data_IF_782348872755
#
_entry.id   IF_782348872755
#
_cell.length_a   1.000
_cell.length_b   1.000
_cell.length_c   1.000
_cell.angle_alpha   90.00
_cell.angle_beta   90.00
_cell.angle_gamma   90.00
#
_symmetry.space_group_name_H-M   'P 1'
#
loop_
_entity.id
_entity.type
_entity.pdbx_description
1 polymer ?
#
# COMPACT_ATOMS: atom_id res chain seq x y z
N UNK A 1 -5.21 -18.57 -0.66
CA UNK A 1 -5.01 -17.42 -0.67
C UNK A 1 -4.00 -16.89 0.62
N UNK A 2 -3.13 -16.89 0.98
CA UNK A 2 -2.18 -16.70 2.11
C UNK A 2 -2.61 -14.95 2.86
N UNK A 3 -2.78 -15.21 4.01
CA UNK A 3 -2.95 -13.67 4.76
C UNK A 3 -1.78 -12.75 4.21
N UNK A 4 -1.92 -11.65 3.82
CA UNK A 4 -1.50 -10.75 3.84
C UNK A 4 -1.01 -9.38 4.65
N UNK A 5 -1.64 -9.70 5.75
CA UNK A 5 -1.62 -8.96 6.70
C UNK A 5 -0.69 -9.48 8.08
N UNK A 6 -0.16 -10.33 7.45
CA UNK A 6 1.05 -11.06 8.43
C UNK A 6 2.34 -10.33 7.71
N UNK A 7 2.03 -9.56 6.43
CA UNK A 7 3.67 -8.97 6.06
C UNK A 7 3.60 -7.56 6.29
N UNK A 8 4.86 -6.90 6.29
CA UNK A 8 5.03 -5.37 6.10
C UNK A 8 3.89 -4.55 5.89
N UNK A 9 3.38 -4.14 6.47
CA UNK A 9 1.98 -2.64 6.35
C UNK A 9 2.50 -2.21 5.13
N UNK A 10 3.84 -1.31 5.06
CA UNK A 10 4.15 -0.37 3.47
C UNK A 10 3.73 -2.02 2.57
N UNK A 11 4.31 -3.16 2.64
CA UNK A 11 3.89 -4.35 1.65
C UNK A 11 2.34 -4.56 1.15
N UNK A 12 1.80 -4.29 2.41
CA UNK A 12 0.53 -4.29 2.51
C UNK A 12 -0.68 -3.50 1.40
N UNK A 13 0.23 -2.61 2.03
CA UNK A 13 -0.60 -1.38 0.96
C UNK A 13 -0.15 -1.46 -0.81
N UNK A 14 0.74 -1.55 -0.63
CA UNK A 14 1.46 -1.79 -2.19
C UNK A 14 0.51 -2.88 -2.97
N UNK A 15 0.49 -4.03 -2.43
CA UNK A 15 0.14 -5.07 -2.69
C UNK A 15 -1.18 -4.98 -3.32
N UNK A 16 -1.82 -4.14 -2.66
CA UNK A 16 -3.69 -3.75 -2.86
C UNK A 16 -3.28 -3.16 -3.68
N UNK A 17 -2.33 -2.27 -3.81
CA UNK A 17 -2.49 -0.88 -5.28
C UNK A 17 -2.26 -1.80 -6.68
N UNK A 18 -1.25 -2.82 -6.48
CA UNK A 18 -1.19 -3.58 -7.48
C UNK A 18 -2.53 -4.19 -8.18
N UNK A 19 -3.04 -4.88 -6.68
CA UNK A 19 -4.15 -5.71 -7.76
C UNK A 19 -5.14 -4.82 -8.09
N UNK A 20 -5.53 -3.53 -7.60
CA UNK A 20 -6.15 -2.51 -7.86
C UNK A 20 -5.98 -2.07 -9.21
N UNK A 21 -4.93 -1.81 -9.80
CA UNK A 21 -4.00 -0.96 -11.16
C UNK A 21 -4.06 -1.87 -12.09
N UNK A 22 -3.27 -3.36 -11.68
CA UNK A 22 -4.17 -4.41 -12.28
C UNK A 22 -5.26 -4.96 -12.91
N UNK A 23 -6.33 -4.92 -12.03
CA UNK A 23 -7.44 -4.68 -12.62
C UNK A 23 -8.01 -3.58 -13.12
N UNK A 24 -7.65 -2.75 -13.08
CA UNK A 24 -8.41 -0.90 -13.70
C UNK A 24 -7.75 -1.46 -15.38
N UNK A 25 -6.52 -2.52 -15.42
CA UNK A 25 -5.83 -2.55 -16.69
C UNK A 25 -6.52 -4.41 -17.42
N UNK A 26 -7.76 -4.82 -16.95
CA UNK A 26 -7.62 -5.79 -17.49
C UNK A 26 -6.82 -7.38 -17.01
N UNK A 27 -5.71 -7.04 -16.06
CA UNK A 27 -5.41 -8.07 -15.48
C UNK A 27 -5.48 -8.41 -14.12
N UNK A 28 -6.51 -9.71 -14.24
CA UNK A 28 -7.03 -10.35 -13.41
C UNK A 28 -5.49 -11.09 -12.28
N UNK A 29 -5.25 -10.49 -11.24
CA UNK A 29 -4.57 -11.41 -10.10
C UNK A 29 -5.13 -11.69 -8.78
N UNK A 30 -4.28 -12.14 -8.06
CA UNK A 30 -4.73 -12.50 -6.96
C UNK A 30 -3.20 -13.19 -5.92
N UNK A 31 -3.39 -12.73 -5.03
CA UNK A 31 -2.24 -12.73 -4.05
C UNK A 31 -2.06 -14.27 -3.87
N UNK A 32 -0.97 -15.28 -3.89
CA UNK A 32 -0.49 -16.59 -3.46
C UNK A 32 -0.08 -16.63 -2.40
N UNK A 33 1.03 -16.64 -1.86
CA UNK A 33 2.16 -16.65 -1.10
C UNK A 33 2.11 -15.25 -0.69
N UNK A 34 2.58 -15.24 0.90
CA UNK A 34 3.03 -13.71 1.59
C UNK A 34 3.72 -14.42 2.51
N UNK A 35 3.36 -14.45 3.89
CA UNK A 35 4.66 -14.25 5.28
C UNK A 35 5.06 -15.92 4.94
N UNK A 36 5.96 -16.94 5.60
CA UNK A 36 6.14 -18.12 5.58
C UNK A 36 7.18 -18.29 6.80
N UNK A 37 6.90 -19.34 7.85
CA UNK A 37 7.60 -19.20 8.73
C UNK A 37 8.51 -20.45 8.61
N UNK A 38 9.78 -20.32 9.72
CA UNK A 38 10.62 -21.08 9.03
C UNK A 38 10.30 -22.89 8.83
N UNK A 39 9.29 -23.49 9.65
CA UNK A 39 8.77 -24.37 9.61
C UNK A 39 8.02 -25.07 8.43
N UNK A 40 7.61 -23.93 7.57
CA UNK A 40 6.55 -24.14 6.36
C UNK A 40 8.24 -23.62 5.54
N UNK A 41 9.06 -23.23 5.33
CA UNK A 41 10.31 -22.84 4.37
C UNK A 41 10.65 -24.07 4.40
N UNK A 42 11.16 -25.01 5.40
CA UNK A 42 11.81 -26.67 5.78
C UNK A 42 11.06 -27.33 4.82
N UNK A 43 10.16 -27.44 5.49
CA UNK A 43 8.99 -28.42 4.78
C UNK A 43 8.77 -28.27 2.44
N UNK A 44 9.27 -26.57 2.74
CA UNK A 44 9.12 -26.48 1.05
C UNK A 44 10.59 -27.12 0.46
N UNK A 45 11.88 -26.52 1.38
CA UNK A 45 13.14 -27.15 1.19
C UNK A 45 12.91 -29.07 0.70
N UNK A 46 12.20 -29.41 1.65
CA UNK A 46 12.59 -31.19 1.51
C UNK A 46 11.48 -31.77 0.36
N UNK A 47 10.79 -30.67 -0.19
CA UNK A 47 10.60 -31.21 -1.60
C UNK A 47 11.51 -31.23 -2.48
N UNK A 48 11.39 -32.51 -2.99
CA UNK A 48 12.06 -33.32 -4.11
C UNK A 48 13.57 -33.58 -3.69
N UNK A 49 13.90 -33.64 -2.20
CA UNK A 49 15.12 -33.90 -1.62
C UNK A 49 14.94 -35.72 -0.11
N UNK A 50 14.08 -34.96 0.32
CA UNK A 50 13.28 -35.68 1.38
C UNK A 50 11.86 -36.17 1.61
N UNK A 51 11.03 -35.51 0.70
CA UNK A 51 9.84 -35.68 0.35
C UNK A 51 9.46 -35.53 -1.26
N UNK A 52 8.85 -36.70 -1.59
CA UNK A 52 8.34 -36.18 -3.09
C UNK A 52 7.99 -34.98 -3.90
N UNK A 53 8.49 -34.57 -4.84
CA UNK A 53 7.81 -33.38 -5.76
C UNK A 53 9.33 -32.99 -6.58
N UNK A 54 8.45 -31.90 -6.75
CA UNK A 54 9.65 -30.79 -7.63
C UNK A 54 9.94 -29.65 -6.71
N UNK A 55 11.50 -29.28 -6.55
CA UNK A 55 12.27 -28.48 -5.94
C UNK A 55 11.99 -27.11 -6.32
N UNK A 56 11.02 -26.57 -5.05
CA UNK A 56 10.31 -25.38 -5.19
C UNK A 56 11.27 -24.25 -4.69
N UNK A 57 12.37 -24.74 -3.95
CA UNK A 57 13.67 -23.58 -3.02
C UNK A 57 14.65 -24.26 -2.83
N UNK A 58 15.70 -23.33 -2.47
CA UNK A 58 17.15 -24.18 -2.29
C UNK A 58 17.50 -23.09 -1.07
N UNK A 59 16.43 -22.49 -0.24
CA UNK A 59 16.57 -22.43 1.30
C UNK A 59 16.35 -22.92 2.00
N UNK A 60 16.97 -23.54 2.77
CA UNK A 60 16.47 -24.07 4.56
C UNK A 60 15.88 -22.49 5.10
N UNK A 61 14.64 -23.29 6.12
CA UNK A 61 14.21 -22.19 6.94
C UNK A 61 15.29 -21.70 7.88
N UNK A 62 16.00 -22.38 8.63
CA UNK A 62 16.96 -21.64 9.29
C UNK A 62 17.93 -20.59 9.12
N UNK A 63 18.06 -20.58 7.21
CA UNK A 63 18.86 -19.64 7.08
C UNK A 63 18.39 -18.36 6.84
N UNK A 64 17.09 -18.24 6.90
CA UNK A 64 16.16 -16.55 6.45
C UNK A 64 16.62 -15.98 5.12
N UNK A 65 17.05 -17.14 3.84
CA UNK A 65 17.39 -17.16 2.73
C UNK A 65 15.94 -16.80 2.05
N UNK A 66 14.78 -16.35 2.29
CA UNK A 66 13.89 -15.78 1.62
C UNK A 66 12.95 -14.29 2.12
N UNK A 67 12.73 -13.66 1.11
CA UNK A 67 11.85 -12.52 1.51
C UNK A 67 10.80 -12.74 2.19
N UNK A 68 10.53 -13.76 1.78
CA UNK A 68 8.36 -14.25 2.33
C UNK A 68 8.93 -14.46 4.33
N UNK A 69 9.87 -14.95 4.76
CA UNK A 69 10.40 -15.18 5.67
C UNK A 69 10.94 -14.12 6.66
N UNK A 70 10.77 -12.77 6.44
CA UNK A 70 10.97 -11.54 6.80
C UNK A 70 9.60 -10.80 6.48
N UNK A 71 8.40 -11.55 5.82
CA UNK A 71 7.57 -10.42 5.79
C UNK A 71 7.75 -9.58 4.95
N UNK A 72 8.55 -9.67 3.88
CA UNK A 72 8.73 -8.31 3.02
C UNK A 72 8.52 -8.83 1.56
N UNK A 73 7.90 -10.08 0.95
CA UNK A 73 7.69 -10.39 -0.36
C UNK A 73 6.28 -10.93 -0.30
N UNK A 74 5.72 -10.93 -1.50
CA UNK A 74 4.62 -11.72 -1.80
C UNK A 74 4.59 -12.20 -3.55
N UNK A 75 3.76 -13.41 -3.56
CA UNK A 75 3.59 -13.51 -4.65
C UNK A 75 2.13 -13.92 -5.70
N UNK A 76 2.04 -13.78 -6.60
CA UNK A 76 0.73 -13.23 -7.24
C UNK A 76 0.52 -14.81 -8.53
N UNK A 77 -0.68 -15.24 -8.56
CA UNK A 77 -1.18 -15.72 -9.84
C UNK A 77 -1.79 -15.19 -10.52
N UNK A 78 -2.03 -15.47 -11.81
CA UNK A 78 -3.00 -15.09 -12.63
C UNK A 78 -4.48 -15.79 -12.57
N UNK A 79 -5.64 -14.33 -12.40
CA UNK A 79 -6.95 -15.28 -12.05
C UNK A 79 -8.08 -14.75 -13.13
N UNK A 80 -7.30 -15.33 -14.38
CA UNK A 80 -8.52 -14.93 -15.69
C UNK A 80 -8.78 -16.02 -16.15
N UNK A 81 -8.83 -17.44 -15.88
CA UNK A 81 -8.74 -18.63 -15.94
C UNK A 81 -7.99 -19.32 -16.91
N UNK A 82 -6.68 -18.25 -17.26
CA UNK A 82 -6.34 -18.85 -18.57
C UNK A 82 -4.76 -20.21 -18.04
N UNK A 83 -4.92 -20.24 -16.36
CA UNK A 83 -3.68 -21.07 -15.71
C UNK A 83 -3.10 -19.84 -14.70
N UNK A 84 -2.88 -20.77 -13.95
CA UNK A 84 -2.46 -19.57 -12.38
C UNK A 84 -0.81 -18.93 -13.53
N UNK A 85 -0.41 -19.89 -14.15
CA UNK A 85 1.28 -19.78 -13.76
C UNK A 85 1.48 -19.29 -15.56
N UNK A 86 0.45 -19.10 -16.57
CA UNK A 86 0.45 -18.93 -18.34
C UNK A 86 0.70 -17.68 -18.66
N UNK A 87 1.89 -17.50 -19.01
CA UNK A 87 2.97 -16.26 -19.20
C UNK A 87 3.03 -16.31 -20.75
N UNK A 88 3.04 -16.73 -21.43
CA UNK A 88 3.03 -17.21 -23.08
C UNK A 88 2.60 -15.23 -23.94
N UNK A 89 1.35 -14.99 -23.11
CA UNK A 89 1.22 -13.88 -23.65
C UNK A 89 1.87 -12.50 -22.90
N UNK A 90 2.72 -12.63 -22.15
CA UNK A 90 3.73 -11.90 -21.54
C UNK A 90 2.13 -10.79 -20.20
N UNK A 91 1.99 -12.13 -19.73
CA UNK A 91 1.31 -11.18 -18.75
C UNK A 91 2.00 -10.45 -17.54
N UNK A 92 2.60 -11.40 -16.84
CA UNK A 92 3.51 -11.27 -15.94
C UNK A 92 4.81 -10.16 -15.89
N UNK A 93 5.04 -9.87 -17.38
CA UNK A 93 5.95 -8.94 -17.64
C UNK A 93 5.07 -7.46 -17.34
N UNK A 94 3.86 -7.20 -17.78
CA UNK A 94 2.67 -6.07 -17.60
C UNK A 94 2.99 -5.92 -16.24
N UNK A 95 2.10 -6.63 -15.49
CA UNK A 95 2.02 -7.13 -13.81
C UNK A 95 3.32 -6.21 -13.40
N UNK A 96 4.63 -7.13 -13.86
CA UNK A 96 5.79 -6.60 -13.19
C UNK A 96 5.83 -5.14 -13.22
N UNK A 97 5.57 -4.84 -14.89
CA UNK A 97 6.35 -2.95 -14.81
C UNK A 97 5.09 -2.15 -13.82
N UNK A 98 3.99 -2.84 -13.52
CA UNK A 98 3.00 -2.17 -12.72
C UNK A 98 3.60 -1.83 -11.28
N UNK A 99 3.74 -3.32 -11.04
CA UNK A 99 4.68 -3.12 -9.45
C UNK A 99 5.80 -2.70 -9.18
N UNK A 100 6.80 -2.17 -10.51
CA UNK A 100 7.58 -1.63 -10.54
C UNK A 100 7.39 0.04 -9.98
N UNK A 101 6.41 0.43 -10.98
CA UNK A 101 5.40 1.76 -11.08
C UNK A 101 4.93 2.25 -9.45
N UNK A 102 4.63 1.04 -8.84
CA UNK A 102 4.81 1.93 -7.65
C UNK A 102 5.47 1.37 -6.61
N UNK A 103 7.05 1.42 -6.91
CA UNK A 103 8.21 1.12 -6.21
C UNK A 103 8.54 -0.34 -5.77
N UNK A 104 7.69 -1.36 -5.85
CA UNK A 104 7.97 -2.95 -5.79
C UNK A 104 9.31 -3.41 -6.51
N UNK A 105 10.32 -3.86 -5.92
CA UNK A 105 10.81 -4.73 -6.70
C UNK A 105 10.14 -5.82 -7.18
N UNK A 106 10.84 -6.35 -8.06
CA UNK A 106 9.95 -7.51 -9.14
C UNK A 106 11.10 -8.22 -9.87
N UNK A 107 10.42 -9.55 -9.08
CA UNK A 107 11.82 -10.62 -9.24
C UNK A 107 11.95 -11.40 -10.83
N UNK A 108 10.60 -10.94 -11.75
CA UNK A 108 11.11 -10.75 -13.34
C UNK A 108 12.35 -9.84 -14.03
N UNK A 109 12.66 -8.79 -12.92
CA UNK A 109 14.00 -8.32 -13.64
C UNK A 109 15.51 -8.66 -13.35
N UNK A 110 15.42 -9.91 -11.93
CA UNK A 110 16.45 -10.32 -11.70
C UNK A 110 17.30 -11.14 -12.73
N UNK A 111 18.60 -10.76 -12.82
CA UNK A 111 19.83 -11.51 -13.78
C UNK A 111 19.68 -12.84 -13.86
N UNK A 112 19.81 -13.44 -12.60
CA UNK A 112 19.36 -14.88 -13.06
C UNK A 112 18.46 -15.40 -11.91
N UNK A 113 17.63 -16.68 -12.37
CA UNK A 113 16.70 -17.55 -11.51
C UNK A 113 15.40 -16.25 -11.47
N UNK A 114 15.26 -16.08 -12.62
CA UNK A 114 13.86 -14.99 -13.23
C UNK A 114 12.57 -15.45 -11.91
N UNK A 115 12.26 -15.11 -11.30
CA UNK A 115 10.80 -15.18 -11.01
C UNK A 115 9.46 -14.72 -10.85
N UNK A 116 8.97 -15.01 -12.17
CA UNK A 116 7.89 -13.79 -12.72
C UNK A 116 6.70 -13.15 -11.71
N UNK A 117 6.09 -14.16 -10.89
CA UNK A 117 5.37 -14.19 -9.53
C UNK A 117 5.50 -13.03 -8.69
N UNK A 118 6.84 -13.24 -8.28
CA UNK A 118 7.76 -12.49 -7.23
C UNK A 118 7.66 -10.97 -7.14
N UNK A 119 6.83 -10.72 -5.84
CA UNK A 119 7.44 -9.23 -5.54
C UNK A 119 7.88 -8.75 -4.25
N UNK A 120 8.54 -7.79 -4.12
CA UNK A 120 9.41 -7.47 -2.56
C UNK A 120 9.60 -5.68 -2.30
N UNK A 121 9.47 -5.67 -1.08
CA UNK A 121 10.44 -3.99 -0.87
C UNK A 121 11.39 -4.22 -1.43
N UNK A 122 12.08 -3.24 -1.60
CA UNK A 122 13.41 -2.96 -2.47
C UNK A 122 14.62 -2.43 -1.47
N UNK A 123 14.42 -2.20 -0.22
CA UNK A 123 15.00 -1.92 0.59
C UNK A 123 16.00 -2.40 1.38
N UNK A 124 16.56 -3.60 0.99
CA UNK A 124 17.59 -4.70 1.64
C UNK A 124 18.19 -5.58 -0.06
N UNK A 125 18.10 -4.68 -0.81
CA UNK A 125 17.89 -5.35 -2.25
C UNK A 125 17.70 -6.56 -2.69
N UNK A 126 18.17 -6.73 -3.54
CA UNK A 126 17.59 -8.49 -4.50
C UNK A 126 17.73 -9.50 -3.27
N UNK A 127 18.47 -9.40 -2.27
CA UNK A 127 18.66 -10.95 -1.99
C UNK A 127 19.13 -10.41 -0.08
N UNK A 128 18.49 -11.71 1.11
CA UNK A 128 18.81 -11.26 2.18
C UNK A 128 19.88 -10.95 2.84
N UNK A 129 20.66 -10.64 2.10
CA UNK A 129 22.07 -10.44 2.96
C UNK A 129 22.05 -9.66 4.18
N UNK A 130 21.23 -8.79 3.22
CA UNK A 130 21.02 -6.83 4.09
C UNK A 130 20.63 -7.18 5.27
N UNK A 131 18.85 -7.62 5.48
CA UNK A 131 18.39 -7.50 6.23
C UNK A 131 18.86 -8.80 7.48
N UNK A 132 19.48 -9.83 6.55
CA UNK A 132 19.80 -10.51 7.77
C UNK A 132 21.29 -9.87 8.33
N UNK A 133 22.04 -8.99 7.83
CA UNK A 133 22.94 -8.42 8.66
C UNK A 133 22.67 -7.27 9.77
N UNK A 134 21.41 -6.69 9.23
CA UNK A 134 20.66 -5.71 10.45
C UNK A 134 19.87 -6.00 11.12
N UNK A 135 19.14 -7.61 11.12
CA UNK A 135 18.51 -7.98 12.15
C UNK A 135 18.67 -9.62 12.25
N UNK A 136 18.71 -9.68 13.66
CA UNK A 136 19.24 -11.11 13.80
C UNK A 136 17.99 -12.42 13.23
N UNK A 137 16.92 -11.83 13.71
CA UNK A 137 15.78 -13.04 13.11
C UNK A 137 14.85 -12.20 13.02
N UNK A 138 13.87 -12.48 11.32
CA UNK A 138 12.59 -11.93 11.58
C UNK A 138 11.77 -11.51 12.26
N UNK A 139 11.89 -12.13 13.43
CA UNK A 139 10.87 -11.71 14.20
C UNK A 139 11.12 -10.74 15.06
N UNK A 140 12.48 -10.46 15.62
CA UNK A 140 12.94 -8.95 15.61
C UNK A 140 13.10 -7.89 14.59
N UNK A 141 12.96 -8.35 13.27
CA UNK A 141 12.56 -6.76 12.49
C UNK A 141 11.16 -6.98 12.77
N UNK A 142 10.35 -8.04 12.69
CA UNK A 142 8.73 -8.05 12.42
C UNK A 142 8.39 -6.56 13.91
N UNK A 143 8.63 -7.18 15.00
CA UNK A 143 8.98 -6.21 16.08
C UNK A 143 9.19 -4.61 15.77
N UNK A 144 9.76 -4.61 14.85
CA UNK A 144 10.28 -2.73 14.21
C UNK A 144 8.72 -1.97 13.29
N UNK A 145 8.14 -2.64 12.91
CA UNK A 145 7.05 -2.91 12.11
C UNK A 145 6.30 -1.48 12.90
N UNK A 146 6.08 -1.79 14.26
CA UNK A 146 5.19 -0.85 14.85
C UNK A 146 5.45 0.66 14.90
N UNK A 147 6.81 0.74 15.50
CA UNK A 147 7.35 1.90 15.38
C UNK A 147 7.59 2.64 13.83
N UNK A 148 7.79 1.56 12.86
CA UNK A 148 8.32 2.50 11.52
C UNK A 148 6.30 3.10 10.98
N UNK A 149 5.43 2.70 11.75
CA UNK A 149 4.15 2.95 11.09
C UNK A 149 3.58 3.89 12.04
N UNK A 150 4.13 4.35 13.39
CA UNK A 150 3.72 5.11 14.08
C UNK A 150 4.99 6.34 13.95
N UNK A 151 5.99 6.47 13.66
CA UNK A 151 6.88 7.81 13.25
C UNK A 151 6.47 8.56 11.42
N UNK A 152 5.24 8.34 11.39
CA UNK A 152 4.88 9.02 9.71
C UNK A 152 4.35 10.19 9.95
N UNK A 153 4.67 11.26 9.72
CA UNK A 153 4.44 12.74 10.56
C UNK A 153 3.39 13.06 10.02
N UNK A 154 2.43 13.72 11.16
CA UNK A 154 0.86 14.38 10.72
C UNK A 154 1.05 15.24 9.89
N UNK A 155 0.47 15.02 8.87
CA UNK A 155 0.48 15.94 7.51
C UNK A 155 -0.47 15.61 6.62
N UNK A 156 -0.40 16.32 5.54
CA UNK A 156 -1.64 15.99 4.02
C UNK A 156 -0.86 14.75 3.52
N UNK A 157 -1.52 13.77 3.08
CA UNK A 157 -1.69 12.99 2.05
C UNK A 157 -2.10 12.90 0.97
N UNK A 158 -1.20 12.74 -0.09
CA UNK A 158 -2.33 12.60 -1.34
C UNK A 158 -1.94 11.25 -2.17
N UNK A 159 -3.15 10.79 -2.08
CA UNK A 159 -3.15 9.50 -2.99
C UNK A 159 -4.40 9.54 -4.48
N UNK A 160 -4.72 8.35 -5.18
CA UNK A 160 -5.57 8.38 -6.15
C UNK A 160 -6.58 8.63 -6.40
N UNK A 161 -7.62 8.90 -4.70
CA UNK A 161 -8.57 9.30 -4.48
C UNK A 161 -8.47 11.07 -3.94
N UNK A 162 -7.25 11.61 -3.99
CA UNK A 162 -7.37 12.90 -3.26
C UNK A 162 -6.30 12.98 -1.96
N UNK A 163 -6.94 14.24 -1.10
CA UNK A 163 -5.90 14.81 -0.55
C UNK A 163 -6.91 14.16 1.18
N UNK A 164 -6.15 13.44 2.15
CA UNK A 164 -6.60 13.12 3.37
C UNK A 164 -5.77 13.84 4.53
N UNK A 165 -6.09 13.96 5.56
CA UNK A 165 -5.01 14.13 6.95
C UNK A 165 -4.32 13.02 7.76
N UNK A 166 -3.84 12.73 7.47
CA UNK A 166 -3.03 12.18 8.83
C UNK A 166 -2.64 12.59 9.80
N UNK A 167 -3.79 12.52 11.23
CA UNK A 167 -2.96 12.60 12.96
C UNK A 167 -1.65 12.38 13.20
N UNK A 168 -1.24 12.36 13.96
CA UNK A 168 -0.17 12.33 14.47
C UNK A 168 -0.10 10.54 15.37
N UNK A 169 -1.32 10.39 15.52
CA UNK A 169 -1.59 8.85 15.96
C UNK A 169 -2.19 8.01 14.93
N UNK A 170 -1.95 8.26 13.56
CA UNK A 170 -2.37 7.86 12.59
C UNK A 170 -3.80 7.66 11.79
N UNK A 171 -4.73 8.55 12.93
CA UNK A 171 -5.85 8.23 12.59
C UNK A 171 -6.10 9.34 11.62
N UNK A 172 -7.34 9.74 10.92
CA UNK A 172 -7.58 10.62 9.91
C UNK A 172 -9.00 11.06 10.40
N UNK A 173 -9.38 12.06 10.19
CA UNK A 173 -10.95 13.21 10.39
C UNK A 173 -11.87 12.44 8.79
N UNK A 174 -12.93 12.06 9.67
CA UNK A 174 -13.90 11.82 8.50
C UNK A 174 -15.88 12.32 8.82
N UNK A 175 -16.33 12.38 7.86
CA UNK A 175 -17.57 13.60 8.19
C UNK A 175 -17.37 15.03 9.24
N UNK A 176 -16.19 15.54 9.24
CA UNK A 176 -16.21 16.77 10.31
C UNK A 176 -15.38 17.64 9.59
N UNK A 177 -15.21 18.62 10.16
CA UNK A 177 -14.64 19.99 9.92
C UNK A 177 -13.08 19.31 10.50
N UNK A 178 -12.02 19.75 10.18
CA UNK A 178 -10.58 20.31 10.77
C UNK A 178 -9.84 21.09 10.59
N UNK A 179 -9.60 21.52 11.74
CA UNK A 179 -8.67 23.37 11.47
C UNK A 179 -7.09 22.72 10.99
N UNK A 180 -6.35 22.93 10.37
CA UNK A 180 -5.39 22.63 9.52
C UNK A 180 -4.47 23.91 9.19
N UNK A 181 -3.49 24.12 10.10
CA UNK A 181 -2.48 25.37 9.63
C UNK A 181 -3.62 26.64 9.41
N UNK A 182 -4.57 26.77 10.74
CA UNK A 182 -5.39 28.20 10.43
C UNK A 182 -6.31 27.77 9.33
N UNK A 183 -6.88 26.51 8.87
CA UNK A 183 -7.67 27.00 7.87
C UNK A 183 -8.79 25.96 7.86
N UNK A 184 -10.19 25.75 7.82
CA UNK A 184 -10.69 24.50 8.22
C UNK A 184 -11.04 24.10 6.54
N UNK A 185 -11.04 22.53 6.70
CA UNK A 185 -11.22 22.12 6.22
C UNK A 185 -12.42 20.85 6.36
N UNK A 186 -13.28 20.42 5.19
CA UNK A 186 -14.20 19.55 5.49
C UNK A 186 -13.35 18.17 4.57
N UNK A 187 -13.99 16.88 5.62
CA UNK A 187 -13.51 15.53 5.28
C UNK A 187 -14.89 14.90 5.05
N UNK A 188 -15.10 13.82 4.18
CA UNK A 188 -16.14 13.14 3.65
C UNK A 188 -15.86 12.28 4.81
N UNK A 189 -17.10 11.16 3.84
CA UNK A 189 -17.39 9.67 5.13
C UNK A 189 -15.98 8.89 4.49
N UNK A 190 -15.48 8.63 3.75
CA UNK A 190 -14.15 8.13 3.37
C UNK A 190 -12.66 9.06 4.29
N UNK A 191 -12.70 9.65 4.60
CA UNK A 191 -11.63 10.27 4.80
C UNK A 191 -11.09 11.17 4.32
N UNK A 192 -11.25 11.86 2.73
CA UNK A 192 -11.04 12.74 2.02
C UNK A 192 -11.41 13.97 1.95
N UNK A 193 -10.42 14.99 1.94
CA UNK A 193 -10.69 16.05 1.79
C UNK A 193 -11.66 16.45 0.36
N UNK A 194 -12.53 17.47 0.52
CA UNK A 194 -14.04 17.98 0.14
C UNK A 194 -13.35 19.38 -0.60
N UNK A 195 -13.59 19.02 -1.71
CA UNK A 195 -13.69 20.74 -2.46
C UNK A 195 -14.90 21.01 -3.45
N UNK A 196 -14.96 22.45 -3.66
CA UNK A 196 -16.67 22.79 -4.43
C UNK A 196 -17.20 23.45 -3.35
N UNK A 197 -18.63 23.17 -4.10
CA UNK A 197 -19.81 23.55 -3.33
C UNK A 197 -19.98 22.69 -2.57
N UNK A 198 -20.24 22.55 -1.09
CA UNK A 198 -20.75 21.52 -0.61
C UNK A 198 -22.07 21.81 0.47
N UNK A 199 -22.95 21.23 0.47
CA UNK A 199 -23.90 21.53 2.11
C UNK A 199 -23.71 20.47 3.25
N UNK A 200 -23.68 21.02 3.61
CA UNK A 200 -23.09 20.12 5.39
C UNK A 200 -23.70 20.27 6.35
N UNK A 201 -24.67 19.38 7.56
CA UNK A 201 -25.36 19.98 8.41
C UNK A 201 -24.80 19.56 10.07
N UNK A 202 -23.28 18.86 9.56
CA UNK A 202 -22.54 18.94 10.81
C UNK A 202 -22.27 17.63 10.75
N UNK A 203 -23.12 16.84 10.17
CA UNK A 203 -23.09 15.36 10.57
C UNK A 203 -23.03 14.90 9.05
N UNK A 204 -23.52 15.24 8.14
CA UNK A 204 -23.99 14.20 6.89
C UNK A 204 -23.61 15.76 5.94
N UNK A 205 -23.21 15.58 4.28
CA UNK A 205 -23.25 15.82 3.08
C UNK A 205 -24.40 16.13 2.12
N UNK A 206 -24.81 17.02 1.88
CA UNK A 206 -26.06 17.09 0.67
C UNK A 206 -27.21 17.42 1.38
N UNK A 207 -27.06 17.83 2.85
CA UNK A 207 -27.95 19.08 3.80
C UNK A 207 -27.63 19.88 4.46
N UNK A 208 -28.14 20.55 4.91
CA UNK A 208 -28.29 21.94 6.08
C UNK A 208 -27.35 22.96 4.60
N UNK A 209 -26.47 23.89 5.63
CA UNK A 209 -25.76 25.01 4.99
C UNK A 209 -25.14 25.12 4.03
N UNK A 210 -25.17 25.42 2.56
CA UNK A 210 -23.66 26.00 2.00
C UNK A 210 -22.58 26.41 2.24
N UNK A 211 -21.16 25.70 1.84
CA UNK A 211 -19.88 25.88 2.21
C UNK A 211 -19.50 25.93 0.97
N UNK A 212 -18.71 26.57 0.45
CA UNK A 212 -17.71 26.82 -0.87
C UNK A 212 -16.12 26.78 -0.46
N UNK A 213 -15.52 25.33 -0.78
CA UNK A 213 -14.33 24.96 -0.48
C UNK A 213 -13.94 24.94 -1.91
N UNK A 214 -12.33 25.74 -1.20
CA UNK A 214 -10.97 25.87 -2.08
C UNK A 214 -10.95 24.70 -3.87
N UNK A 215 -10.86 25.10 -5.07
CA UNK A 215 -10.99 24.02 -5.67
C UNK A 215 -9.78 23.68 -6.31
N UNK A 216 -8.69 24.50 -5.55
CA UNK A 216 -7.54 24.79 -6.63
C UNK A 216 -6.18 25.09 -6.01
N UNK A 217 -5.21 25.36 -6.08
CA UNK A 217 -4.02 26.17 -5.68
C UNK A 217 -3.70 25.60 -4.23
N UNK A 218 -2.36 26.49 -3.60
CA UNK A 218 -1.81 25.88 -2.14
C UNK A 218 -2.52 25.96 -0.80
N UNK A 219 -3.90 26.01 -1.26
CA UNK A 219 -4.86 26.11 0.02
C UNK A 219 -6.30 25.14 -0.56
N UNK A 220 -5.81 24.55 -1.29
CA UNK A 220 -7.12 23.48 -2.26
C UNK A 220 -7.69 22.69 -1.12
N UNK A 221 -9.10 22.87 -1.10
CA UNK A 221 -9.98 22.39 -0.02
C UNK A 221 -10.40 23.52 1.53
N UNK A 222 -9.47 24.58 1.34
CA UNK A 222 -9.50 25.17 2.45
C UNK A 222 -11.01 25.92 2.14
N UNK A 223 -11.89 26.40 3.46
CA UNK A 223 -13.40 26.71 3.39
C UNK A 223 -13.18 28.24 3.61
N UNK A 224 -13.99 29.02 2.44
CA UNK A 224 -14.13 30.36 2.18
C UNK A 224 -15.51 30.85 2.94
N UNK A 225 -15.57 32.00 3.73
CA UNK A 225 -16.51 32.68 4.42
C UNK A 225 -16.82 33.75 3.24
N UNK A 226 -18.12 34.37 2.96
CA UNK A 226 -18.65 35.36 2.44
C UNK A 226 -18.42 35.90 3.71
N UNK A 227 -18.31 37.65 3.34
CA UNK A 227 -18.71 38.88 4.00
C UNK A 227 -19.72 40.05 3.77
N UNK A 228 -20.48 39.67 4.45
CA UNK A 228 -21.92 40.71 3.57
C UNK A 228 -22.41 40.40 2.33
N UNK A 229 -23.30 40.88 2.08
CA UNK A 229 -24.25 40.74 0.97
C UNK A 229 -23.95 41.28 -0.49
N UNK A 230 -22.75 41.31 -0.53
CA UNK A 230 -21.94 41.79 -1.91
C UNK A 230 -20.93 40.69 -2.61
N UNK A 231 -20.57 39.58 -2.30
CA UNK A 231 -19.48 38.22 -2.69
C UNK A 231 -18.83 38.46 -2.42
N UNK A 232 -17.75 39.45 -1.98
CA UNK A 232 -16.44 39.39 -1.79
C UNK A 232 -16.13 38.38 -0.75
N UNK A 233 -15.57 37.19 -1.13
CA UNK A 233 -14.87 35.79 -0.55
C UNK A 233 -13.69 36.12 0.05
N UNK A 234 -13.69 35.99 1.16
CA UNK A 234 -12.45 35.86 2.16
C UNK A 234 -11.63 34.99 2.68
N UNK A 235 -10.02 34.60 2.56
CA UNK A 235 -9.63 33.13 3.14
C UNK A 235 -9.39 33.75 5.13
N UNK A 236 -9.79 33.27 5.98
CA UNK A 236 -8.97 33.44 7.45
C UNK A 236 -7.56 33.64 7.34
N UNK A 237 -7.11 35.01 7.18
CA UNK A 237 -6.30 35.48 7.41
C UNK A 237 -6.19 36.25 8.97
N UNK A 238 -5.06 35.36 10.03
CA UNK A 238 -4.88 35.55 11.21
C UNK A 238 -3.35 36.12 11.07
#
# INVERSE_FOLDING_TARGET
MRDITLCHPRLQKLAAALVQKCAEQGLKIKIGETFRTVAEQDAFYAQGRTKPGNKVTNARGSSYSSFHQWGTAFDIYRADGRGAYYDADGFFSRVGAIGVSLGLEWGGNWKTIQDKPHFQLPDWGSGTSRIRSLYATPEAFMATWEKETEDLPEGWVHDAHGWWWRNADGSYPKMCWKEINHHYYLFGASGYMLTGWVRFDGTKTGVGDWYYLEESGEYQGALWHAKGTEGALERWDL
#
